data_IF_385855565561
#
_entry.id   IF_385855565561
#
_cell.length_a   1.000
_cell.length_b   1.000
_cell.length_c   1.000
_cell.angle_alpha   90.00
_cell.angle_beta   90.00
_cell.angle_gamma   90.00
#
_symmetry.space_group_name_H-M   'P 1'
#
loop_
_entity.id
_entity.type
_entity.pdbx_description
1 polymer ?
#
# COMPACT_ATOMS: atom_id res chain seq x y z
N UNK A 1 13.56 -46.92 30.05
CA UNK A 1 12.82 -46.46 31.57
C UNK A 1 12.51 -45.26 31.01
N UNK A 2 11.78 -44.42 30.41
CA UNK A 2 10.49 -44.55 31.20
C UNK A 2 10.13 -43.35 31.71
N UNK A 3 9.35 -42.26 31.33
CA UNK A 3 8.09 -41.63 31.18
C UNK A 3 7.64 -40.26 30.50
N UNK A 4 7.33 -40.47 29.43
CA UNK A 4 6.33 -39.06 28.93
C UNK A 4 5.43 -38.67 29.96
N UNK A 5 5.19 -37.03 30.18
CA UNK A 5 3.48 -36.81 29.99
C UNK A 5 3.26 -35.45 29.42
N UNK A 6 2.88 -34.75 28.61
CA UNK A 6 1.49 -33.76 28.48
C UNK A 6 1.47 -32.86 28.97
N UNK A 7 1.34 -31.20 28.01
CA UNK A 7 0.41 -30.79 27.02
C UNK A 7 -0.56 -30.51 28.26
N UNK A 8 -1.20 -29.24 27.82
CA UNK A 8 -2.26 -28.71 28.74
C UNK A 8 -2.62 -27.08 27.68
N UNK A 9 -2.76 -27.79 26.64
CA UNK A 9 -4.22 -26.47 26.15
C UNK A 9 -5.34 -26.13 26.66
N UNK A 10 -5.34 -24.76 26.87
CA UNK A 10 -6.72 -24.25 27.59
C UNK A 10 -7.54 -24.01 26.16
N UNK A 11 -8.64 -24.49 26.50
CA UNK A 11 -9.46 -24.83 25.21
C UNK A 11 -10.34 -22.79 25.71
N UNK A 12 -10.40 -22.44 24.22
CA UNK A 12 -11.71 -21.64 24.02
C UNK A 12 -12.81 -21.58 24.07
N UNK A 13 -14.23 -21.37 24.77
CA UNK A 13 -15.36 -21.57 24.52
C UNK A 13 -15.89 -20.45 23.83
N UNK A 14 -17.45 -21.07 23.50
CA UNK A 14 -18.25 -19.95 22.66
C UNK A 14 -17.51 -19.40 21.06
N UNK A 15 -18.60 -20.37 20.51
CA UNK A 15 -18.69 -20.76 19.02
C UNK A 15 -20.18 -21.10 20.05
N UNK A 16 -20.92 -19.77 19.59
CA UNK A 16 -22.36 -19.75 19.19
C UNK A 16 -22.96 -19.10 18.04
N UNK A 17 -23.47 -20.10 17.34
CA UNK A 17 -24.53 -20.01 16.58
C UNK A 17 -25.60 -19.38 16.33
N UNK A 18 -26.02 -18.35 15.97
CA UNK A 18 -26.57 -17.47 15.60
C UNK A 18 -27.32 -17.52 13.97
N UNK A 19 -27.96 -18.57 13.75
CA UNK A 19 -29.21 -18.87 12.19
C UNK A 19 -29.97 -17.86 12.59
N UNK A 20 -29.86 -16.69 11.96
CA UNK A 20 -30.97 -15.99 11.69
C UNK A 20 -31.29 -16.15 10.08
N UNK A 21 -32.45 -16.58 10.20
CA UNK A 21 -33.06 -16.71 8.66
C UNK A 21 -34.76 -15.58 9.36
N UNK A 22 -34.89 -15.28 7.53
CA UNK A 22 -36.45 -14.76 7.26
C UNK A 22 -35.85 -13.18 6.71
N UNK A 23 -35.93 -13.25 5.21
CA UNK A 23 -37.03 -12.88 5.00
C UNK A 23 -36.83 -11.65 3.78
N UNK A 24 -37.02 -12.02 2.42
CA UNK A 24 -36.68 -11.14 1.24
C UNK A 24 -38.58 -9.79 1.55
N UNK A 25 -38.06 -8.64 1.51
CA UNK A 25 -39.30 -8.17 1.40
C UNK A 25 -38.77 -7.73 -0.16
N UNK A 26 -39.58 -7.96 -0.96
CA UNK A 26 -40.17 -7.63 -2.50
C UNK A 26 -40.90 -6.59 -2.48
N UNK A 27 -41.36 -5.18 -2.49
CA UNK A 27 -41.50 -4.06 -2.65
C UNK A 27 -40.98 -3.00 -3.18
N UNK A 28 -41.05 -2.62 -4.32
CA UNK A 28 -41.93 -2.26 -5.24
C UNK A 28 -41.30 -0.32 -4.71
N UNK A 29 -40.69 -0.06 -5.96
CA UNK A 29 -40.62 1.19 -6.36
C UNK A 29 -40.48 2.02 -7.46
N UNK A 30 -42.14 2.42 -7.98
CA UNK A 30 -42.34 2.67 -9.24
C UNK A 30 -41.69 3.90 -9.28
N UNK A 31 -41.09 4.21 -10.53
CA UNK A 31 -40.83 4.94 -11.58
C UNK A 31 -41.34 6.14 -11.54
N UNK A 32 -40.27 7.37 -10.94
CA UNK A 32 -40.74 8.94 -11.34
C UNK A 32 -39.26 9.56 -12.03
N UNK A 33 -38.99 9.47 -13.36
CA UNK A 33 -38.43 10.18 -14.39
C UNK A 33 -39.29 11.42 -13.96
N UNK A 34 -37.99 12.51 -13.57
CA UNK A 34 -38.33 14.00 -13.63
C UNK A 34 -37.18 14.23 -14.38
N UNK A 35 -37.89 14.53 -15.50
CA UNK A 35 -37.43 15.66 -16.66
C UNK A 35 -37.26 17.07 -16.46
N UNK A 36 -35.81 17.80 -15.99
CA UNK A 36 -35.60 18.76 -15.37
C UNK A 36 -34.77 19.38 -16.68
N UNK A 37 -35.57 19.99 -17.27
CA UNK A 37 -34.98 21.07 -18.86
C UNK A 37 -34.98 22.16 -18.26
N UNK A 38 -34.23 23.37 -18.29
CA UNK A 38 -34.03 24.87 -18.66
C UNK A 38 -32.78 25.19 -18.38
N UNK A 39 -32.17 25.06 -19.41
CA UNK A 39 -32.30 26.20 -20.76
C UNK A 39 -32.18 27.70 -19.57
N UNK A 40 -30.97 28.24 -19.02
CA UNK A 40 -30.45 29.75 -19.21
C UNK A 40 -29.27 29.95 -20.10
N UNK A 41 -29.33 30.76 -20.84
CA UNK A 41 -27.97 31.07 -21.09
C UNK A 41 -28.58 33.01 -20.91
N UNK A 42 -27.73 33.39 -21.01
CA UNK A 42 -27.45 35.05 -21.35
C UNK A 42 -26.06 35.61 -21.99
N UNK A 43 -26.40 35.98 -23.17
CA UNK A 43 -25.87 37.46 -24.32
C UNK A 43 -24.34 37.74 -23.55
N UNK A 44 -23.70 37.26 -24.93
CA UNK A 44 -22.94 38.62 -25.24
C UNK A 44 -22.56 39.65 -24.83
N UNK A 45 -21.42 40.28 -24.44
CA UNK A 45 -21.25 42.08 -24.71
C UNK A 45 -19.54 41.64 -25.20
N UNK A 46 -19.89 41.95 -26.57
CA UNK A 46 -18.63 42.24 -27.09
C UNK A 46 -18.20 44.01 -26.86
N UNK A 47 -16.99 43.63 -26.27
CA UNK A 47 -16.20 45.06 -26.55
C UNK A 47 -14.98 44.80 -27.04
N UNK A 48 -15.03 45.35 -28.76
CA UNK A 48 -14.02 45.80 -30.12
C UNK A 48 -13.01 46.92 -29.48
N UNK A 49 -12.06 46.33 -29.20
CA UNK A 49 -10.61 47.28 -29.44
C UNK A 49 -9.91 47.14 -30.49
N UNK A 50 -9.59 47.86 -30.98
CA UNK A 50 -9.01 48.15 -32.64
C UNK A 50 -7.48 48.16 -31.92
N UNK A 51 -6.64 47.62 -33.51
CA UNK A 51 -5.64 48.24 -34.02
C UNK A 51 -4.45 47.86 -33.03
N UNK A 52 -2.81 47.19 -33.79
CA UNK A 52 -1.93 47.88 -34.18
C UNK A 52 -1.14 47.20 -34.63
N UNK A 53 -0.55 46.73 -36.21
CA UNK A 53 0.44 47.03 -37.18
C UNK A 53 1.45 45.95 -36.96
N UNK A 54 1.57 44.83 -37.97
CA UNK A 54 2.99 43.48 -38.23
C UNK A 54 4.05 45.01 -38.34
N UNK A 55 5.29 44.91 -38.11
CA UNK A 55 6.08 44.65 -39.13
C UNK A 55 6.64 43.62 -39.65
N UNK A 56 7.61 43.49 -40.19
CA UNK A 56 8.59 42.57 -42.07
C UNK A 56 9.08 41.17 -41.22
N UNK A 57 8.79 40.11 -41.80
CA UNK A 57 9.54 39.13 -41.86
C UNK A 57 10.74 39.84 -42.83
N UNK A 58 12.15 38.77 -42.12
CA UNK A 58 13.35 39.03 -42.99
C UNK A 58 13.60 37.73 -42.55
N UNK A 59 14.47 37.71 -44.32
CA UNK A 59 14.38 36.00 -44.83
C UNK A 59 16.16 35.88 -44.29
N UNK A 60 16.68 34.98 -43.72
CA UNK A 60 18.15 33.44 -44.09
C UNK A 60 18.80 33.50 -42.98
N UNK A 61 18.59 32.42 -42.09
CA UNK A 61 20.10 31.60 -41.70
C UNK A 61 20.12 31.91 -39.90
N UNK A 62 21.28 31.13 -39.50
CA UNK A 62 21.83 29.78 -39.70
C UNK A 62 20.93 28.47 -38.83
N UNK A 63 21.12 27.55 -38.84
CA UNK A 63 20.49 26.66 -38.30
C UNK A 63 20.85 26.59 -37.08
N UNK A 64 19.43 26.10 -36.34
CA UNK A 64 19.10 25.71 -34.54
C UNK A 64 19.48 24.13 -35.03
N UNK A 65 20.12 23.43 -33.98
CA UNK A 65 20.84 22.34 -33.47
C UNK A 65 19.32 21.59 -33.20
N UNK A 66 18.91 20.35 -33.80
CA UNK A 66 17.81 19.74 -33.72
C UNK A 66 17.69 19.36 -32.47
N UNK A 67 16.48 20.05 -32.05
CA UNK A 67 15.79 19.40 -30.48
C UNK A 67 14.93 18.35 -30.75
N UNK A 68 16.18 17.35 -29.91
CA UNK A 68 15.85 16.08 -29.68
C UNK A 68 14.50 16.20 -28.84
N UNK A 69 13.55 15.76 -29.08
CA UNK A 69 12.55 15.59 -27.87
C UNK A 69 13.06 14.27 -27.02
N UNK A 70 13.24 14.69 -25.80
CA UNK A 70 14.17 13.81 -24.30
C UNK A 70 12.53 12.44 -24.35
N UNK A 71 12.82 11.46 -25.20
CA UNK A 71 11.67 10.44 -25.33
C UNK A 71 11.15 10.24 -23.41
N UNK A 72 9.86 10.47 -23.18
CA UNK A 72 9.57 10.37 -21.67
C UNK A 72 10.47 9.02 -21.26
N UNK A 73 10.99 9.24 -20.59
CA UNK A 73 12.22 7.46 -20.04
C UNK A 73 11.06 6.60 -19.72
N UNK A 74 10.83 5.57 -20.00
CA UNK A 74 9.81 4.48 -19.55
C UNK A 74 10.58 3.70 -18.58
N UNK A 75 10.00 3.99 -17.12
CA UNK A 75 10.45 3.39 -16.36
C UNK A 75 11.25 2.17 -16.71
N UNK A 76 12.60 1.14 -16.27
CA UNK A 76 12.96 0.20 -17.07
C UNK A 76 11.69 -1.07 -16.37
N UNK A 77 11.39 -2.01 -17.80
CA UNK A 77 10.40 -3.16 -17.86
C UNK A 77 11.05 -3.86 -16.20
N UNK A 78 10.53 -4.21 -15.28
CA UNK A 78 11.09 -5.15 -14.35
C UNK A 78 11.40 -6.14 -15.11
N UNK A 79 13.11 -6.79 -15.18
CA UNK A 79 13.91 -7.80 -15.84
C UNK A 79 13.10 -8.87 -15.83
N UNK A 80 12.56 -9.47 -16.83
CA UNK A 80 11.72 -10.94 -16.69
C UNK A 80 13.10 -11.68 -16.57
N UNK A 81 13.56 -11.57 -15.40
CA UNK A 81 14.75 -12.72 -15.02
C UNK A 81 13.74 -14.32 -14.89
N UNK A 82 14.49 -15.01 -15.94
CA UNK A 82 14.08 -16.18 -15.67
C UNK A 82 13.65 -16.64 -14.29
N UNK A 83 12.65 -17.46 -13.86
CA UNK A 83 12.60 -17.56 -13.02
C UNK A 83 13.58 -18.45 -12.48
N UNK A 84 14.29 -18.18 -11.31
CA UNK A 84 14.95 -19.19 -10.85
C UNK A 84 14.37 -19.87 -10.60
N UNK A 85 14.51 -21.59 -10.42
CA UNK A 85 13.36 -22.57 -10.20
C UNK A 85 13.40 -22.76 -8.48
N UNK A 86 13.91 -21.51 -7.82
CA UNK A 86 13.84 -21.44 -6.50
C UNK A 86 12.20 -21.60 -5.85
N UNK A 87 12.49 -21.33 -4.37
CA UNK A 87 11.65 -21.30 -3.72
C UNK A 87 11.04 -19.84 -3.80
N UNK A 88 9.99 -19.20 -4.02
CA UNK A 88 9.31 -17.61 -3.90
C UNK A 88 9.52 -17.93 -2.06
N UNK A 89 9.65 -18.45 -1.47
CA UNK A 89 10.00 -17.69 0.07
C UNK A 89 11.22 -17.45 0.10
N UNK A 90 12.09 -18.67 -0.28
CA UNK A 90 13.67 -17.90 -0.55
C UNK A 90 14.16 -16.49 -1.09
N UNK A 91 13.19 -16.64 -2.17
CA UNK A 91 13.65 -15.78 -3.48
C UNK A 91 13.01 -14.11 -2.60
N UNK A 92 11.56 -14.33 -1.64
CA UNK A 92 11.47 -12.78 -0.92
C UNK A 92 12.32 -12.83 -0.41
N UNK A 93 13.19 -13.75 0.97
CA UNK A 93 14.28 -13.08 1.55
C UNK A 93 15.75 -12.72 1.09
N UNK A 94 15.82 -13.20 -0.27
CA UNK A 94 16.68 -13.12 -0.72
C UNK A 94 17.35 -11.69 -1.11
N UNK A 95 15.78 -11.15 -2.11
CA UNK A 95 15.52 -9.55 -2.11
C UNK A 95 15.51 -8.97 -1.34
N UNK A 96 14.81 -8.95 0.21
CA UNK A 96 14.87 -8.48 1.08
C UNK A 96 16.09 -7.95 1.52
N UNK A 97 17.49 -9.03 1.88
CA UNK A 97 18.78 -9.07 1.80
C UNK A 97 19.71 -8.06 0.73
N UNK A 98 19.47 -8.20 -0.49
CA UNK A 98 20.06 -7.50 -1.01
C UNK A 98 19.83 -6.07 -1.15
N UNK A 99 18.46 -5.61 -1.24
CA UNK A 99 18.27 -4.32 -0.79
C UNK A 99 18.73 -3.59 0.31
N UNK A 100 18.21 -3.99 1.35
CA UNK A 100 18.09 -3.24 2.76
C UNK A 100 19.21 -4.16 3.16
N UNK A 101 20.48 -3.57 2.77
CA UNK A 101 22.28 -3.81 3.82
C UNK A 101 22.57 -3.40 4.96
N UNK A 102 21.36 -2.24 5.30
CA UNK A 102 21.36 -1.41 6.63
C UNK A 102 20.53 -2.28 7.55
N UNK A 103 21.50 -2.98 8.56
CA UNK A 103 20.74 -3.15 10.23
C UNK A 103 21.03 -1.95 10.56
N UNK A 104 19.22 -1.58 11.08
CA UNK A 104 19.68 -0.75 12.29
C UNK A 104 19.27 -0.92 13.30
N UNK A 105 20.40 -0.39 14.26
CA UNK A 105 20.68 -0.78 15.41
C UNK A 105 19.79 -0.56 16.47
N UNK A 106 19.28 -1.62 17.09
CA UNK A 106 17.14 -1.61 17.89
C UNK A 106 17.70 -0.94 18.80
N UNK A 107 16.32 -0.24 19.03
CA UNK A 107 15.53 -0.05 20.21
C UNK A 107 14.27 -0.87 20.63
N UNK A 108 13.41 -0.51 21.71
CA UNK A 108 13.02 -1.84 22.31
C UNK A 108 11.18 -1.36 21.14
N UNK A 109 11.39 -0.73 20.85
CA UNK A 109 10.48 -0.15 19.35
C UNK A 109 10.85 -0.09 18.07
N UNK A 110 10.19 -0.72 16.81
CA UNK A 110 10.73 -0.72 15.24
C UNK A 110 9.61 -0.68 14.54
N UNK A 111 9.62 0.39 14.16
CA UNK A 111 8.10 0.66 13.02
C UNK A 111 8.70 -0.29 11.78
N UNK A 112 7.94 -0.69 11.04
CA UNK A 112 8.26 -2.18 9.83
C UNK A 112 7.36 -1.26 8.55
N UNK A 113 6.35 -1.10 8.60
CA UNK A 113 5.51 -0.84 7.24
C UNK A 113 4.06 0.08 8.15
N UNK A 114 4.14 0.86 6.85
CA UNK A 114 4.54 1.71 6.13
C UNK A 114 6.19 2.07 6.10
N UNK A 115 7.07 2.67 5.49
CA UNK A 115 8.14 2.05 5.73
C UNK A 115 8.93 3.38 6.57
N UNK A 116 9.55 3.21 7.94
CA UNK A 116 10.52 3.57 8.51
C UNK A 116 12.07 3.29 8.54
N UNK A 117 12.23 2.07 7.95
CA UNK A 117 13.31 1.12 7.52
C UNK A 117 13.67 0.14 6.51
N UNK A 118 12.22 0.67 5.74
CA UNK A 118 12.91 -0.08 4.19
C UNK A 118 13.47 0.52 3.34
N UNK A 119 14.22 0.08 2.61
CA UNK A 119 14.87 0.94 1.55
C UNK A 119 13.81 0.50 0.16
N UNK A 120 14.14 1.10 -1.21
CA UNK A 120 12.88 1.66 -1.93
C UNK A 120 12.63 2.52 -2.92
N UNK A 121 11.58 2.40 -3.43
CA UNK A 121 10.85 3.31 -4.23
C UNK A 121 10.28 5.18 -3.51
N UNK A 122 11.24 5.44 -2.27
CA UNK A 122 10.95 6.35 -1.64
C UNK A 122 9.79 5.81 -0.84
N UNK A 123 9.80 6.72 0.29
CA UNK A 123 8.48 6.04 1.08
C UNK A 123 7.16 6.02 0.80
N UNK A 124 6.89 4.95 -0.52
CA UNK A 124 5.91 5.23 -1.17
C UNK A 124 4.78 3.75 -0.90
N UNK A 125 3.80 3.37 -1.08
CA UNK A 125 3.03 2.68 -0.83
C UNK A 125 2.08 2.17 -2.43
N UNK A 126 1.47 1.02 -2.80
CA UNK A 126 0.18 0.97 -3.40
C UNK A 126 -0.78 0.91 -2.45
N UNK A 127 -1.16 0.07 -1.28
CA UNK A 127 -2.54 0.24 -0.76
C UNK A 127 -2.82 1.68 -0.25
N UNK A 128 -4.29 1.57 -0.45
CA UNK A 128 -4.36 3.33 0.44
C UNK A 128 -5.23 2.90 1.62
N UNK A 129 -5.34 1.21 1.67
CA UNK A 129 -5.24 1.09 3.39
C UNK A 129 -4.62 0.64 4.21
N UNK A 130 -3.55 0.93 4.68
CA UNK A 130 -2.33 0.53 4.66
C UNK A 130 -2.35 -0.64 6.02
N UNK A 131 -1.69 -1.91 6.00
CA UNK A 131 -1.79 -2.33 7.04
C UNK A 131 -0.15 -1.93 8.30
N UNK A 132 -0.26 -1.55 9.29
CA UNK A 132 0.95 -1.17 10.08
C UNK A 132 1.64 -2.22 10.59
N UNK A 133 2.77 -2.64 10.54
CA UNK A 133 3.54 -3.60 11.06
C UNK A 133 4.42 -2.88 11.95
N UNK A 134 5.11 -3.94 13.33
CA UNK A 134 6.19 -2.96 13.76
C UNK A 134 6.27 -4.22 14.64
N UNK A 135 7.54 -4.52 15.47
CA UNK A 135 7.71 -5.13 16.64
C UNK A 135 8.31 -4.69 17.79
N UNK A 136 7.78 -4.96 19.25
CA UNK A 136 8.19 -3.92 20.48
C UNK A 136 6.37 -3.82 21.05
N UNK A 137 6.88 -3.65 22.46
CA UNK A 137 4.99 -3.20 22.82
C UNK A 137 4.75 -1.69 22.57
N UNK A 138 3.59 -1.37 22.04
CA UNK A 138 3.04 -0.18 21.97
C UNK A 138 1.73 0.10 22.66
N UNK A 139 1.35 1.44 23.00
CA UNK A 139 0.20 1.45 23.67
C UNK A 139 -0.82 2.42 22.88
N UNK A 140 -0.08 2.90 21.88
CA UNK A 140 -1.53 3.95 20.64
C UNK A 140 -0.57 3.74 19.43
N UNK A 141 -1.43 3.70 18.52
CA UNK A 141 -0.69 4.25 17.19
C UNK A 141 -1.75 5.16 16.81
N UNK A 142 -0.84 6.31 15.31
CA UNK A 142 -2.07 7.50 15.08
C UNK A 142 -1.68 7.41 13.70
N UNK A 143 -2.61 7.98 12.65
CA UNK A 143 -2.14 8.57 11.25
C UNK A 143 -2.71 9.16 11.12
N UNK A 144 -2.09 10.16 10.07
CA UNK A 144 -2.00 12.03 10.42
C UNK A 144 -2.27 12.08 9.31
N UNK A 145 -2.75 13.36 8.69
CA UNK A 145 -2.74 13.67 7.26
C UNK A 145 -0.65 14.71 7.41
N UNK A 146 0.30 14.28 7.02
CA UNK A 146 1.64 15.28 7.38
C UNK A 146 1.56 16.63 7.31
N UNK A 147 0.61 17.13 6.60
CA UNK A 147 0.81 18.85 5.83
C UNK A 147 -0.06 19.43 7.21
N UNK A 148 -1.21 19.04 7.07
CA UNK A 148 -2.71 19.42 8.27
C UNK A 148 -2.40 19.16 9.42
N UNK A 149 -1.48 18.11 9.86
CA UNK A 149 -1.38 17.11 11.14
C UNK A 149 -2.61 16.99 11.73
N UNK A 150 -4.10 16.98 11.10
CA UNK A 150 -5.04 16.37 11.38
C UNK A 150 -5.03 14.99 11.39
N UNK A 151 -5.65 14.38 12.98
CA UNK A 151 -5.44 13.24 12.95
C UNK A 151 -6.81 12.17 12.51
N UNK A 152 -6.39 11.00 11.16
CA UNK A 152 -7.53 10.93 10.50
C UNK A 152 -7.53 9.12 11.05
N UNK A 153 -6.94 8.94 11.71
CA UNK A 153 -7.31 7.64 12.80
C UNK A 153 -5.95 7.78 13.85
N UNK A 154 -6.54 6.83 14.65
CA UNK A 154 -5.82 6.82 16.24
C UNK A 154 -6.46 5.34 16.90
N UNK A 155 -5.80 4.17 17.12
CA UNK A 155 -5.86 3.03 17.66
C UNK A 155 -5.22 2.74 19.16
N UNK A 156 -5.96 2.23 20.08
CA UNK A 156 -5.20 1.86 21.48
C UNK A 156 -4.53 0.41 21.33
N UNK A 157 -3.27 0.27 21.63
CA UNK A 157 -2.94 -1.12 21.79
C UNK A 157 -2.89 -1.80 22.48
N UNK A 158 -3.09 -2.95 22.92
CA UNK A 158 -2.24 -3.71 23.90
C UNK A 158 -0.67 -4.51 23.77
N UNK A 159 -0.12 -4.58 24.53
CA UNK A 159 1.34 -5.06 24.82
C UNK A 159 1.44 -6.47 23.52
N UNK A 160 0.95 -6.79 22.90
CA UNK A 160 0.49 -7.92 22.20
C UNK A 160 0.28 -7.81 20.81
N UNK A 161 0.20 -6.68 20.40
CA UNK A 161 -0.16 -6.11 19.19
C UNK A 161 0.86 -5.67 18.43
N UNK A 162 0.94 -6.19 17.25
CA UNK A 162 2.06 -6.00 16.42
C UNK A 162 1.46 -5.94 15.45
N UNK A 163 0.08 -5.49 14.83
CA UNK A 163 0.00 -4.80 13.79
C UNK A 163 -1.34 -4.05 13.96
N UNK A 164 -1.70 -2.90 13.35
CA UNK A 164 -2.75 -2.75 12.67
C UNK A 164 -3.16 -1.97 11.78
N UNK A 165 -4.60 -2.18 11.32
CA UNK A 165 -5.04 -2.01 10.08
C UNK A 165 -6.03 -1.11 10.21
N UNK A 166 -5.43 0.02 9.12
CA UNK A 166 -6.62 1.03 9.00
C UNK A 166 -7.81 1.03 8.43
N UNK A 167 -8.73 1.08 8.75
CA UNK A 167 -10.05 0.25 8.58
C UNK A 167 -11.04 1.61 8.33
N UNK A 168 -10.66 3.01 7.68
CA UNK A 168 -10.98 3.73 7.68
C UNK A 168 -11.58 4.47 6.37
N UNK A 169 -12.11 5.95 5.65
CA UNK A 169 -11.81 6.06 4.02
C UNK A 169 -10.74 5.94 3.30
N UNK A 170 -10.48 5.31 2.29
CA UNK A 170 -9.37 5.35 1.53
C UNK A 170 -8.04 6.63 1.52
N UNK A 171 -7.23 6.52 1.97
CA UNK A 171 -5.80 7.62 1.63
C UNK A 171 -6.01 8.07 0.49
N UNK A 172 -5.52 9.34 -0.12
CA UNK A 172 -5.57 10.02 -1.42
C UNK A 172 -4.09 9.47 -2.05
N UNK A 173 -4.36 9.37 -3.46
CA UNK A 173 -3.24 9.29 -4.05
C UNK A 173 -2.29 10.50 -4.37
N UNK A 174 -0.72 9.97 -3.77
CA UNK A 174 -0.20 11.26 -4.26
C UNK A 174 0.00 12.25 -2.95
N UNK A 175 -0.63 11.94 -1.94
CA UNK A 175 -0.64 12.11 -0.78
C UNK A 175 0.23 11.41 0.15
N UNK A 176 1.00 12.45 1.54
CA UNK A 176 1.92 12.20 2.48
C UNK A 176 1.59 12.03 3.40
N UNK A 177 1.37 11.35 4.45
CA UNK A 177 0.94 10.71 5.27
C UNK A 177 1.89 10.39 6.72
N UNK A 178 1.96 10.73 8.14
CA UNK A 178 3.12 10.25 9.36
C UNK A 178 1.91 9.09 10.14
N UNK A 179 2.68 8.20 10.33
CA UNK A 179 2.27 7.04 11.48
C UNK A 179 3.04 7.69 12.65
N UNK A 180 2.45 7.46 13.89
CA UNK A 180 2.72 7.99 15.26
C UNK A 180 2.82 6.55 15.67
N UNK A 181 4.14 6.35 16.35
CA UNK A 181 4.15 4.87 16.99
C UNK A 181 4.25 5.22 18.57
N UNK A 182 3.27 4.76 19.48
CA UNK A 182 3.87 5.50 21.18
C UNK A 182 3.67 4.61 21.32
N UNK A 183 5.11 4.12 22.06
CA UNK A 183 5.82 3.47 23.45
C UNK A 183 5.12 3.85 24.72
N UNK A 184 5.09 5.48 24.74
CA UNK A 184 4.46 6.26 25.82
C UNK A 184 3.63 7.03 25.15
N UNK A 185 2.89 8.01 26.26
CA UNK A 185 2.04 9.19 25.71
C UNK A 185 2.87 10.40 25.02
N UNK A 186 4.30 10.32 25.33
CA UNK A 186 5.34 11.63 25.16
C UNK A 186 6.27 11.24 23.94
N UNK A 187 6.21 10.49 23.50
CA UNK A 187 7.62 10.27 22.86
C UNK A 187 7.04 9.13 21.59
N UNK A 188 6.59 9.40 20.44
CA UNK A 188 5.84 8.86 19.43
C UNK A 188 7.33 8.37 18.61
N UNK A 189 7.24 6.95 17.82
CA UNK A 189 7.94 6.95 16.61
C UNK A 189 7.36 7.23 15.89
N UNK A 190 8.30 8.35 14.87
CA UNK A 190 7.58 9.36 13.75
C UNK A 190 8.21 8.62 12.57
N UNK A 191 6.56 8.03 11.88
CA UNK A 191 7.22 7.82 10.23
C UNK A 191 6.61 8.66 9.25
N UNK A 192 6.94 9.02 8.09
CA UNK A 192 6.62 9.29 7.08
C UNK A 192 5.80 8.56 5.36
N UNK A 193 5.19 8.13 5.30
CA UNK A 193 5.07 7.76 3.79
C UNK A 193 4.36 8.35 2.77
N UNK A 194 4.00 8.19 2.18
CA UNK A 194 2.88 8.50 0.41
C UNK A 194 2.31 7.38 -0.10
N UNK A 195 1.16 7.67 -0.65
CA UNK A 195 0.32 6.72 -1.41
C UNK A 195 0.74 7.29 -2.69
N UNK A 196 1.11 5.71 -3.59
CA UNK A 196 1.47 5.73 -4.96
C UNK A 196 0.46 6.96 -5.83
N UNK A 197 1.29 7.78 -7.12
CA UNK A 197 0.12 8.27 -7.99
C UNK A 197 -0.95 7.59 -8.30
N UNK A 198 -1.92 7.83 -8.73
CA UNK A 198 -3.41 7.22 -8.93
C UNK A 198 -3.01 6.63 -10.52
N UNK A 199 -2.30 6.84 -11.87
CA UNK A 199 -1.87 6.05 -12.45
C UNK A 199 -0.60 5.25 -12.54
N UNK A 200 0.09 5.11 -11.68
CA UNK A 200 1.09 4.01 -11.49
C UNK A 200 0.34 2.74 -10.21
N UNK A 201 -0.68 3.07 -9.43
CA UNK A 201 -1.58 2.33 -8.99
C UNK A 201 -2.54 1.45 -9.82
N UNK A 202 -2.95 2.34 -10.83
CA UNK A 202 -3.47 1.29 -12.04
C UNK A 202 -2.67 0.66 -12.77
N UNK A 203 -1.90 0.69 -13.27
CA UNK A 203 -0.34 -0.03 -14.03
C UNK A 203 -0.09 -0.93 -13.21
N UNK A 204 0.14 -0.96 -11.91
CA UNK A 204 0.69 -1.66 -10.43
C UNK A 204 -0.92 -3.25 -10.97
N UNK A 205 -2.24 -2.65 -10.43
CA UNK A 205 -3.08 -3.30 -10.47
C UNK A 205 -3.95 -4.42 -11.58
N UNK A 206 -3.37 -3.42 -12.67
CA UNK A 206 -3.57 -4.22 -14.05
C UNK A 206 -2.20 -5.56 -14.03
N UNK A 207 -1.32 -5.33 -13.92
CA UNK A 207 -0.67 -6.54 -13.70
C UNK A 207 -0.62 -7.19 -12.68
N UNK A 208 -1.12 -7.32 -11.38
CA UNK A 208 -1.39 -7.64 -10.20
C UNK A 208 -2.52 -9.09 -10.87
N UNK A 209 -3.68 -8.29 -11.39
CA UNK A 209 -4.71 -9.09 -11.88
C UNK A 209 -4.14 -10.19 -12.87
N UNK A 210 -2.95 -10.12 -13.95
CA UNK A 210 -2.26 -11.43 -14.47
C UNK A 210 -1.78 -12.30 -13.55
N UNK A 211 -1.32 -12.52 -12.36
CA UNK A 211 -1.23 -13.09 -11.32
C UNK A 211 -1.58 -14.25 -10.67
N UNK A 212 -3.23 -13.89 -11.22
CA UNK A 212 -4.09 -15.04 -10.99
C UNK A 212 -4.65 -16.71 -11.82
N UNK A 213 -3.83 -17.31 -10.92
CA UNK A 213 -3.27 -18.47 -11.68
C UNK A 213 -4.66 -19.17 -10.90
N UNK A 214 -5.61 -20.05 -12.16
CA UNK A 214 -6.51 -20.87 -11.98
C UNK A 214 -6.04 -22.43 -11.04
N UNK A 215 -6.82 -22.18 -10.18
CA UNK A 215 -6.93 -23.79 -8.63
C UNK A 215 -5.32 -23.58 -8.13
N UNK A 216 -4.83 -22.05 -7.92
CA UNK A 216 -3.66 -21.99 -6.79
C UNK A 216 -4.58 -21.57 -6.03
N UNK A 217 -3.71 -21.63 -4.24
CA UNK A 217 -4.36 -21.38 -3.04
C UNK A 217 -4.55 -19.70 -2.96
N UNK A 218 -5.26 -19.28 -1.45
CA UNK A 218 -5.10 -17.75 -1.53
C UNK A 218 -3.64 -17.60 -1.26
N UNK A 219 -2.59 -18.56 -0.27
CA UNK A 219 -1.12 -18.02 -0.08
C UNK A 219 -0.62 -18.22 -0.77
N UNK A 220 -0.71 -18.98 -1.97
CA UNK A 220 0.09 -19.00 -3.27
C UNK A 220 -0.40 -17.66 -4.30
N UNK A 221 -1.33 -17.53 -4.28
CA UNK A 221 -1.40 -16.42 -4.72
C UNK A 221 -1.25 -14.96 -4.08
N UNK A 222 -1.17 -14.91 -2.53
CA UNK A 222 -0.31 -13.86 -1.87
C UNK A 222 1.50 -13.83 -1.97
N UNK A 223 1.64 -15.03 -2.12
CA UNK A 223 3.02 -15.44 -2.49
C UNK A 223 3.25 -14.44 -3.37
N UNK A 224 2.80 -15.07 -4.47
CA UNK A 224 3.01 -14.22 -5.79
C UNK A 224 3.11 -12.83 -5.91
N UNK A 225 1.89 -12.50 -5.43
CA UNK A 225 1.44 -10.94 -5.06
C UNK A 225 2.71 -10.23 -4.22
N UNK A 226 3.39 -10.73 -3.41
CA UNK A 226 4.36 -9.95 -2.52
C UNK A 226 5.71 -10.27 -3.17
N UNK A 227 5.89 -11.07 -3.94
CA UNK A 227 6.80 -11.11 -4.82
C UNK A 227 7.49 -9.82 -5.65
N UNK A 228 5.99 -9.79 -6.60
CA UNK A 228 5.54 -8.71 -7.25
C UNK A 228 5.98 -7.66 -6.75
N UNK A 229 5.59 -7.23 -5.67
CA UNK A 229 5.81 -5.70 -4.76
C UNK A 229 7.40 -5.92 -4.10
N UNK A 230 7.93 -7.27 -3.90
CA UNK A 230 9.17 -6.94 -3.61
C UNK A 230 10.36 -6.74 -4.85
N UNK A 231 9.85 -6.86 -5.57
CA UNK A 231 10.49 -6.96 -6.97
C UNK A 231 10.55 -5.57 -7.02
N UNK A 232 9.37 -4.82 -7.27
CA UNK A 232 9.34 -3.52 -7.56
C UNK A 232 9.58 -2.14 -6.30
N UNK A 233 10.53 -2.58 -5.04
CA UNK A 233 10.47 -2.41 -3.91
C UNK A 233 9.26 -1.61 -3.32
N UNK A 234 7.85 -2.37 -2.97
CA UNK A 234 7.20 -2.00 -2.41
C UNK A 234 6.88 -2.53 -1.21
N UNK A 235 7.80 -2.87 -0.39
CA UNK A 235 7.83 -3.95 0.94
C UNK A 235 6.96 -3.84 1.81
N UNK A 236 6.42 -2.67 2.23
CA UNK A 236 5.07 -2.41 3.00
C UNK A 236 3.96 -2.80 2.21
N UNK A 237 3.79 -3.04 0.90
CA UNK A 237 2.82 -4.05 -0.07
C UNK A 237 3.26 -5.78 -0.12
N UNK A 238 4.20 -5.55 0.20
CA UNK A 238 4.99 -7.48 -0.33
C UNK A 238 4.66 -7.52 1.40
N UNK A 239 4.53 -6.81 2.34
CA UNK A 239 4.36 -7.69 3.74
C UNK A 239 2.77 -7.88 4.08
N UNK A 240 1.99 -6.47 3.59
CA UNK A 240 0.72 -6.24 3.49
C UNK A 240 -0.26 -8.00 2.68
N UNK A 241 0.65 -8.40 1.92
CA UNK A 241 0.22 -9.48 1.18
C UNK A 241 -0.08 -10.89 2.02
N UNK A 242 1.33 -10.84 2.93
CA UNK A 242 2.15 -11.80 3.26
C UNK A 242 0.76 -12.02 4.54
N UNK A 243 0.49 -10.78 5.55
CA UNK A 243 -0.04 -10.90 6.42
C UNK A 243 -1.50 -11.05 5.91
N UNK A 244 -1.90 -11.31 5.05
CA UNK A 244 -3.58 -10.97 4.47
C UNK A 244 -4.21 -12.24 4.41
N UNK A 245 -2.97 -13.53 4.61
CA UNK A 245 -3.53 -15.08 4.59
C UNK A 245 -4.01 -15.49 5.73
N UNK A 246 -5.09 -15.76 6.20
CA UNK A 246 -5.82 -16.52 6.90
C UNK A 246 -5.41 -17.68 7.28
N UNK A 247 -5.14 -18.04 8.23
CA UNK A 247 -4.41 -19.62 8.61
C UNK A 247 -3.07 -20.03 7.88
N UNK A 248 -2.10 -18.92 7.97
CA UNK A 248 -0.65 -19.06 7.19
C UNK A 248 -0.29 -20.31 7.21
N UNK A 249 0.17 -20.93 6.40
CA UNK A 249 1.32 -22.49 6.80
C UNK A 249 2.36 -22.12 7.42
N UNK A 250 2.94 -22.93 8.06
CA UNK A 250 3.80 -22.76 8.94
C UNK A 250 5.01 -21.94 8.17
N UNK A 251 5.20 -22.42 6.80
CA UNK A 251 6.07 -21.71 6.48
C UNK A 251 6.34 -20.25 5.94
N UNK A 252 4.85 -19.91 5.38
CA UNK A 252 4.96 -18.60 5.39
C UNK A 252 4.96 -17.54 6.89
N UNK A 253 4.38 -18.17 8.23
CA UNK A 253 4.38 -17.80 9.66
C UNK A 253 6.29 -17.55 9.41
N UNK A 254 7.03 -18.43 9.33
CA UNK A 254 8.25 -18.58 9.59
C UNK A 254 9.25 -17.28 8.69
N UNK A 255 8.44 -17.57 6.99
CA UNK A 255 8.79 -15.91 6.36
C UNK A 255 8.55 -14.53 6.63
N UNK A 256 7.20 -14.72 7.13
CA UNK A 256 6.51 -12.99 8.01
C UNK A 256 7.71 -12.55 9.31
N UNK A 257 8.24 -13.85 10.15
CA UNK A 257 9.03 -13.58 11.22
C UNK A 257 10.39 -13.75 11.29
N UNK A 258 11.26 -14.14 9.54
CA UNK A 258 12.69 -14.11 9.34
C UNK A 258 12.92 -12.26 8.82
N UNK A 259 11.33 -12.40 8.18
CA UNK A 259 11.24 -10.71 6.98
C UNK A 259 11.43 -9.70 8.40
N UNK A 260 10.48 -10.07 9.33
CA UNK A 260 10.56 -8.68 10.70
C UNK A 260 11.74 -9.03 11.54
N UNK A 261 12.28 -9.75 12.24
CA UNK A 261 13.69 -9.98 12.48
C UNK A 261 14.62 -9.02 11.56
N UNK A 262 14.53 -9.74 10.29
CA UNK A 262 15.87 -9.15 9.51
C UNK A 262 15.72 -7.41 9.59
N UNK A 263 14.50 -7.11 9.33
CA UNK A 263 14.28 -5.52 9.16
C UNK A 263 14.74 -4.69 11.12
N UNK A 264 14.39 -5.44 11.73
CA UNK A 264 14.41 -5.06 12.78
C UNK A 264 15.88 -5.30 13.92
N UNK A 265 17.05 -5.80 13.52
CA UNK A 265 18.17 -6.42 14.08
C UNK A 265 18.93 -4.81 14.05
#
# INVERSE_FOLDING_TARGET
>A
MDRLDWVRWKRNPIFLVLLVTVSAIATGWHLLFESASAQNQPLVQQSLTKQSRRPPRDPRGPGIPGGGQARPQQPPMPRQGVPGGGNLYDDILNKLREQNRIGVRGGNLCAIAPPARLTGSGNAIWHDRPLFIWQGAAVRIELLDSITQEVLWSKNLTPSDTTAAYDREPLQASRRYEWRLYRSLRDPEVILFRILPQQERDRITTQLNQIQVTGATAEQIALQRANYFAENLLWADALQEIYSVQNPSEQLTKLSQEITNYICR
#
